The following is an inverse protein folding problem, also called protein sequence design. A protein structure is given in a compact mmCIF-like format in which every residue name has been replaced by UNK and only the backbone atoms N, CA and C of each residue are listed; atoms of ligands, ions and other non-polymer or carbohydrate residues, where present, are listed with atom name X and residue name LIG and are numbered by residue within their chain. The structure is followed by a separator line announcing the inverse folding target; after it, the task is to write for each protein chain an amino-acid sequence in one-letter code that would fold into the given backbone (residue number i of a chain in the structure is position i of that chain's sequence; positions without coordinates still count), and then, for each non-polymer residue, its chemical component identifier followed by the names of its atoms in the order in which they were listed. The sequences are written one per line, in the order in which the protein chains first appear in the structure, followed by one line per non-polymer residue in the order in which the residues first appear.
data_IF_336381346817
#
_entry.id   IF_336381346817
#
_cell.length_a   1.000
_cell.length_b   1.000
_cell.length_c   1.000
_cell.angle_alpha   90.00
_cell.angle_beta   90.00
_cell.angle_gamma   90.00
#
_symmetry.space_group_name_H-M   'P 1'
#
loop_
_entity.id
_entity.type
_entity.pdbx_description
1 polymer ?
#
# COMPACT_ATOMS: atom_id res chain seq x y z
N UNK A 1 15.62 8.23 3.34
CA UNK A 1 15.76 6.93 4.14
C UNK A 1 14.37 6.87 4.80
N UNK A 2 13.94 5.96 4.61
CA UNK A 2 12.51 4.88 4.98
C UNK A 2 12.38 5.31 6.48
N UNK A 3 11.61 5.41 6.88
CA UNK A 3 11.35 4.77 8.76
C UNK A 3 10.85 3.45 8.91
N UNK A 4 10.95 3.15 9.43
CA UNK A 4 10.71 1.69 10.07
C UNK A 4 8.77 1.04 9.89
N UNK A 5 8.35 2.46 10.03
CA UNK A 5 6.40 1.99 9.37
C UNK A 5 6.64 2.03 7.94
N UNK A 6 7.30 2.91 6.92
CA UNK A 6 7.40 3.35 5.45
C UNK A 6 8.15 1.73 5.18
N UNK A 7 8.86 1.05 5.77
CA UNK A 7 9.77 0.19 5.43
C UNK A 7 8.64 -1.26 5.41
N UNK A 8 7.87 -1.46 6.48
CA UNK A 8 7.45 -2.54 7.24
C UNK A 8 6.58 -2.25 5.98
N UNK A 9 5.31 -1.62 5.68
CA UNK A 9 4.04 -1.28 4.86
C UNK A 9 4.79 -1.81 3.65
N UNK A 10 5.95 -1.13 2.96
CA UNK A 10 6.44 -1.27 1.87
C UNK A 10 6.42 -3.06 1.53
N UNK A 11 7.47 -3.53 2.60
CA UNK A 11 7.32 -5.28 2.40
C UNK A 11 5.84 -5.79 2.36
N UNK A 12 5.61 -5.59 2.80
CA UNK A 12 3.88 -5.88 2.92
C UNK A 12 3.14 -5.55 1.37
N UNK A 13 2.94 -4.56 0.88
CA UNK A 13 2.36 -4.62 -0.56
C UNK A 13 3.79 -4.98 -1.84
N UNK A 14 4.69 -5.56 -1.29
CA UNK A 14 5.88 -6.45 -2.29
C UNK A 14 5.75 -7.55 -2.39
N UNK A 15 5.14 -8.32 -1.31
CA UNK A 15 4.67 -9.92 -1.70
C UNK A 15 3.36 -9.79 -2.97
N UNK A 16 2.32 -9.42 -3.14
CA UNK A 16 1.80 -8.97 -4.00
C UNK A 16 0.50 -7.88 -4.41
N UNK A 17 -0.41 -7.48 -4.73
CA UNK A 17 -1.88 -7.02 -4.88
C UNK A 17 -2.35 -7.02 -3.54
N UNK A 18 -2.42 -5.79 -2.96
CA UNK A 18 -2.64 -5.49 -1.41
C UNK A 18 -3.78 -4.80 -1.05
N UNK A 19 -4.78 -4.71 -0.40
CA UNK A 19 -5.47 -3.60 0.33
C UNK A 19 -5.21 -3.45 1.69
N UNK A 20 -5.35 -2.00 2.23
CA UNK A 20 -5.49 -1.64 3.28
C UNK A 20 -5.55 -2.29 5.03
N UNK A 21 -6.62 -2.72 4.60
CA UNK A 21 -7.06 -4.01 5.83
C UNK A 21 -6.21 -4.98 5.63
N UNK A 22 -6.28 -5.14 4.24
CA UNK A 22 -5.74 -6.71 4.44
C UNK A 22 -3.98 -6.80 5.36
N UNK A 23 -3.50 -6.09 5.21
CA UNK A 23 -2.10 -5.63 5.83
C UNK A 23 -2.02 -4.91 7.32
N UNK A 24 -3.03 -4.23 7.85
CA UNK A 24 -2.88 -3.68 8.94
C UNK A 24 -2.94 -4.34 10.39
N UNK A 25 -3.06 -5.24 10.25
CA UNK A 25 -2.75 -6.39 11.78
C UNK A 25 -1.62 -6.83 11.46
N UNK A 26 -1.26 -7.31 10.49
CA UNK A 26 0.44 -7.78 10.38
C UNK A 26 1.56 -6.19 10.68
N UNK A 27 1.09 -5.35 9.80
CA UNK A 27 2.00 -3.87 10.26
C UNK A 27 2.09 -3.75 11.55
N UNK A 28 0.41 -4.17 12.48
CA UNK A 28 0.30 -3.90 13.76
C UNK A 28 1.39 -4.54 14.79
N UNK A 29 1.24 -5.71 14.12
CA UNK A 29 2.67 -6.89 14.96
C UNK A 29 3.83 -6.46 14.89
N UNK A 30 4.38 -6.07 13.28
CA UNK A 30 5.58 -6.13 13.02
C UNK A 30 6.30 -4.66 13.70
N UNK A 31 4.99 -3.56 14.14
CA UNK A 31 4.95 -2.33 14.86
C UNK A 31 5.30 -2.11 16.18
N UNK A 32 4.66 -3.82 16.86
CA UNK A 32 5.07 -3.65 18.08
C UNK A 32 3.59 -3.03 19.41
N UNK A 33 2.75 -2.04 18.25
CA UNK A 33 1.92 -1.27 18.52
C UNK A 33 0.60 -1.29 17.88
N UNK A 34 -0.88 -1.31 18.06
CA UNK A 34 -1.92 -0.88 17.00
C UNK A 34 -1.71 -0.14 16.12
N UNK A 35 -1.94 -0.19 14.61
CA UNK A 35 -2.12 0.54 13.50
C UNK A 35 -3.39 0.89 13.13
N UNK A 36 -3.67 2.08 12.17
CA UNK A 36 -5.09 1.73 11.90
C UNK A 36 -4.90 2.48 10.39
N UNK A 37 -6.02 1.98 9.55
CA UNK A 37 -6.23 1.45 8.48
C UNK A 37 -6.10 2.91 7.62
N UNK A 38 -6.29 4.19 8.54
CA UNK A 38 -5.71 5.58 8.09
C UNK A 38 -4.23 5.95 8.32
N UNK A 39 -3.39 5.09 8.94
CA UNK A 39 -2.26 5.73 9.45
C UNK A 39 -1.21 4.44 7.74
N UNK A 40 -2.21 3.19 7.63
CA UNK A 40 -1.24 2.55 6.24
C UNK A 40 -1.67 2.87 5.47
N UNK A 41 -2.91 3.71 4.89
CA UNK A 41 -3.36 4.21 3.76
C UNK A 41 -2.66 5.50 3.35
N UNK A 42 -2.10 6.55 4.79
CA UNK A 42 -1.30 7.58 4.50
C UNK A 42 0.03 7.29 4.34
N UNK A 43 0.85 6.53 4.39
CA UNK A 43 1.98 5.53 4.36
C UNK A 43 2.29 5.19 2.84
N UNK A 44 1.00 4.68 2.30
CA UNK A 44 0.93 3.90 1.29
C UNK A 44 0.73 4.70 0.46
N UNK A 45 0.14 5.92 0.60
CA UNK A 45 0.12 7.42 -0.78
C UNK A 45 0.98 8.37 -0.16
N UNK A 46 2.01 8.25 0.56
CA UNK A 46 3.22 9.13 0.59
C UNK A 46 4.46 8.18 -0.36
N UNK A 47 3.98 6.66 0.12
CA UNK A 47 4.83 5.65 -1.24
C UNK A 47 4.71 6.00 -2.77
N UNK A 48 3.93 6.19 -2.82
CA UNK A 48 3.25 6.18 -4.41
C UNK A 48 3.24 7.97 -4.93
N UNK A 49 3.80 8.53 -3.89
CA UNK A 49 4.32 10.53 -4.43
C UNK A 49 5.68 9.70 -4.30
N UNK A 50 6.16 8.68 -4.23
CA UNK A 50 7.59 8.39 -4.26
C UNK A 50 7.92 7.85 -5.35
N UNK A 51 6.78 7.42 -5.77
CA UNK A 51 6.87 5.70 -6.71
C UNK A 51 7.52 4.53 -6.55
N UNK A 52 7.21 4.61 -5.63
CA UNK A 52 7.47 2.86 -4.89
C UNK A 52 6.14 2.02 -5.13
N UNK A 53 5.09 2.17 -4.80
CA UNK A 53 4.30 1.76 -5.27
C UNK A 53 3.23 2.30 -6.27
N UNK A 54 2.34 1.73 -6.83
CA UNK A 54 0.93 1.93 -7.52
C UNK A 54 0.08 1.28 -6.90
N UNK A 55 -1.61 2.61 -7.27
CA UNK A 55 -2.73 2.10 -6.89
C UNK A 55 -3.74 1.87 -7.77
N UNK A 56 -4.64 1.10 -7.61
CA UNK A 56 -5.24 0.30 -8.58
C UNK A 56 -6.94 0.22 -8.06
N UNK A 57 -7.95 0.54 -8.59
CA UNK A 57 -9.41 -0.32 -8.42
C UNK A 57 -9.76 -1.68 -9.29
N UNK A 58 -10.25 -2.48 -8.65
CA UNK A 58 -10.32 -3.63 -9.26
C UNK A 58 -11.72 -3.68 -9.85
N UNK A 59 -11.96 -3.60 -11.02
CA UNK A 59 -13.47 -3.67 -11.95
C UNK A 59 -14.06 -5.39 -12.04
N UNK A 60 -15.31 -5.54 -11.51
CA UNK A 60 -15.50 -6.83 -10.65
C UNK A 60 -16.27 -7.22 -12.41
N UNK A 61 -16.83 -5.91 -13.46
CA UNK A 61 -17.71 -6.85 -14.36
C UNK A 61 -16.22 -6.45 -15.51
N UNK A 62 -15.42 -6.04 -15.55
CA UNK A 62 -14.02 -6.52 -16.69
C UNK A 62 -13.52 -7.20 -15.72
N UNK A 63 -12.88 -7.81 -14.73
CA UNK A 63 -12.09 -8.36 -13.70
C UNK A 63 -10.89 -8.01 -13.98
N UNK A 64 -10.48 -6.68 -13.84
CA UNK A 64 -9.38 -5.78 -14.40
C UNK A 64 -9.06 -4.72 -13.43
N UNK A 65 -7.97 -4.68 -13.39
CA UNK A 65 -7.01 -3.78 -12.11
C UNK A 65 -7.22 -2.54 -13.27
N UNK A 66 -7.31 -1.53 -12.58
CA UNK A 66 -7.15 -0.17 -12.96
C UNK A 66 -6.71 1.26 -12.43
N UNK A 67 -5.52 1.38 -13.15
CA UNK A 67 -4.51 2.21 -11.59
C UNK A 67 -5.22 3.48 -12.08
N UNK A 68 -4.96 3.97 -10.82
CA UNK A 68 -5.42 5.12 -10.48
C UNK A 68 -4.32 5.94 -10.08
N UNK A 69 -4.68 7.33 -10.45
CA UNK A 69 -3.55 8.50 -10.60
C UNK A 69 -4.05 9.35 -9.44
N UNK A 70 -5.44 8.96 -8.63
CA UNK A 70 -5.52 10.48 -7.35
C UNK A 70 -6.22 9.48 -6.58
N UNK A 71 -5.85 7.88 -5.91
CA UNK A 71 -6.19 7.10 -4.51
C UNK A 71 -6.71 7.69 -3.16
N UNK A 72 -6.30 9.12 -3.36
CA UNK A 72 -6.73 9.78 -1.92
C UNK A 72 -8.33 10.00 -2.01
N UNK A 73 -8.71 10.17 -3.29
CA UNK A 73 -10.42 10.38 -3.83
C UNK A 73 -11.59 9.42 -3.48
N UNK A 74 -10.65 8.21 -3.33
CA UNK A 74 -11.52 7.03 -3.37
C UNK A 74 -11.40 6.18 -1.37
N UNK A 75 -12.27 5.45 -1.39
CA UNK A 75 -12.42 4.55 -0.26
C UNK A 75 -11.07 3.96 0.12
N UNK A 76 -10.51 4.11 0.83
CA UNK A 76 -9.12 3.12 1.32
C UNK A 76 -9.41 1.89 1.12
N UNK A 77 -10.53 1.35 1.64
CA UNK A 77 -10.87 -0.40 1.50
C UNK A 77 -11.21 -1.13 0.20
N UNK A 78 -11.48 -0.14 -1.06
CA UNK A 78 -11.46 -0.65 -2.11
C UNK A 78 -10.12 -0.19 -3.18
N UNK A 79 -9.06 0.36 -2.41
CA UNK A 79 -7.74 0.09 -3.45
C UNK A 79 -6.94 -0.33 -3.12
N UNK A 80 -6.50 -1.07 -4.17
CA UNK A 80 -5.33 -2.31 -4.33
C UNK A 80 -4.18 -1.23 -4.43
N UNK A 81 -2.30 -1.82 -3.92
CA UNK A 81 -1.70 -1.52 -3.92
C UNK A 81 -0.60 -2.62 -4.67
N UNK A 82 -0.30 -2.20 -5.42
CA UNK A 82 1.10 -2.70 -5.94
C UNK A 82 2.22 -2.28 -5.80
N UNK A 83 3.28 -2.73 -5.41
CA UNK A 83 5.09 -2.27 -4.52
C UNK A 83 5.72 -2.73 -6.38
N UNK A 84 6.67 -1.34 -6.35
CA UNK A 84 7.18 -1.51 -7.67
C UNK A 84 8.65 -2.10 -7.64
N UNK A 85 9.80 -1.88 -9.18
CA UNK A 85 10.63 -2.05 -8.91
C UNK A 85 11.60 -1.18 -8.37
N UNK A 86 10.83 0.10 -8.31
CA UNK A 86 11.91 0.74 -7.65
C UNK A 86 11.50 0.76 -6.20
N UNK A 87 9.95 0.77 -5.51
CA UNK A 87 9.83 -0.07 -4.21
C UNK A 87 10.41 -0.86 -3.99
N UNK A 88 10.70 -2.23 -4.71
CA UNK A 88 11.41 -3.34 -4.59
C UNK A 88 12.74 -3.06 -3.60
N UNK A 89 14.07 -2.46 -5.39
CA UNK A 89 15.10 -1.84 -4.79
C UNK A 89 15.25 -0.86 -3.45
N UNK A 90 14.31 -0.17 -2.95
CA UNK A 90 14.46 0.50 -1.58
C UNK A 90 14.32 -0.32 -0.51
N UNK A 91 13.94 -1.48 -0.73
CA UNK A 91 13.93 -2.26 1.20
C UNK A 91 15.40 -3.70 1.19
N UNK A 92 15.97 -3.10 -0.30
CA UNK A 92 17.61 -3.75 -0.22
C UNK A 92 18.99 -2.99 -0.77
#
# INVERSE_FOLDING_TARGET
MLTKQEEIVLEWVCLDYERAPAIVGEVSSSLGRQATDREVFGVLLAHLGRGLVKAYLYETETRAFKQLTRPADHDPEEVWWYCTEAGKKALF
#
